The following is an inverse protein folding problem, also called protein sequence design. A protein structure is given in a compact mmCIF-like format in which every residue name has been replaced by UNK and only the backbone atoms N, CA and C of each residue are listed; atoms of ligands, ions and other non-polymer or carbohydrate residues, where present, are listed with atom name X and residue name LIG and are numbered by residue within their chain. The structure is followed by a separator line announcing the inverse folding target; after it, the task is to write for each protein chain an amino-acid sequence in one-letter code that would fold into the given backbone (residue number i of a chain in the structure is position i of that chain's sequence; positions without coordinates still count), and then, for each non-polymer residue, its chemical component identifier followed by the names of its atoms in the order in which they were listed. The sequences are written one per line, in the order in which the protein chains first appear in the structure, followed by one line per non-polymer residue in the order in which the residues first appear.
data_IF_333139183455
#
_entry.id   IF_333139183455
#
_cell.length_a   1.000
_cell.length_b   1.000
_cell.length_c   1.000
_cell.angle_alpha   90.00
_cell.angle_beta   90.00
_cell.angle_gamma   90.00
#
_symmetry.space_group_name_H-M   'P 1'
#
loop_
_entity.id
_entity.type
_entity.pdbx_description
1 polymer ?
#
# COMPACT_ATOMS: atom_id res chain seq x y z
N UNK A 1 18.17 7.77 22.94
CA UNK A 1 18.17 8.09 20.98
C UNK A 1 17.39 7.58 20.71
N UNK A 2 15.86 6.90 20.39
CA UNK A 2 15.01 6.64 19.97
C UNK A 2 13.55 7.73 19.56
N UNK A 3 13.84 8.06 18.44
CA UNK A 3 12.73 9.21 18.35
C UNK A 3 12.21 9.61 16.83
N UNK A 4 12.93 9.09 16.06
CA UNK A 4 13.33 10.03 14.65
C UNK A 4 12.77 8.86 13.17
N UNK A 5 12.34 7.77 13.35
CA UNK A 5 12.45 6.78 12.25
C UNK A 5 10.83 6.65 11.86
N UNK A 6 9.88 7.23 12.52
CA UNK A 6 8.15 7.12 12.33
C UNK A 6 7.99 8.23 11.49
N UNK A 7 8.32 9.56 11.49
CA UNK A 7 7.78 10.73 10.29
C UNK A 7 8.12 10.56 9.05
N UNK A 8 9.47 9.78 8.78
CA UNK A 8 10.18 9.80 7.70
C UNK A 8 9.10 8.57 6.94
N UNK A 9 8.81 7.64 7.45
CA UNK A 9 8.16 6.05 7.24
C UNK A 9 6.58 6.39 6.67
N UNK A 10 6.36 7.24 7.10
CA UNK A 10 4.81 7.94 6.83
C UNK A 10 4.54 9.12 5.64
N UNK A 11 6.13 10.17 5.62
CA UNK A 11 6.09 10.87 4.59
C UNK A 11 6.16 10.09 3.17
N UNK A 12 7.27 8.57 3.21
CA UNK A 12 7.29 8.04 1.60
C UNK A 12 5.90 7.40 1.18
N UNK A 13 4.89 6.78 2.40
CA UNK A 13 4.23 6.37 1.74
C UNK A 13 2.62 7.42 1.53
N UNK A 14 3.19 8.49 2.55
CA UNK A 14 2.20 9.58 1.55
C UNK A 14 2.23 10.58 -0.01
N UNK A 15 4.24 10.53 0.25
CA UNK A 15 4.37 10.82 -1.45
C UNK A 15 3.93 9.89 -2.52
N UNK A 16 4.32 8.31 -1.85
CA UNK A 16 3.52 7.36 -3.13
C UNK A 16 2.09 7.28 -3.65
N UNK A 17 1.47 7.63 -2.24
CA UNK A 17 -0.06 7.40 -2.31
C UNK A 17 -0.63 9.33 -2.78
N UNK A 18 0.33 10.11 -2.76
CA UNK A 18 0.22 11.92 -3.67
C UNK A 18 0.30 11.74 -5.07
N UNK A 19 1.49 10.77 -5.41
CA UNK A 19 1.81 11.08 -6.25
C UNK A 19 0.58 9.49 -7.40
N UNK A 20 0.29 8.65 -6.69
CA UNK A 20 -0.81 7.79 -7.64
C UNK A 20 -1.73 8.44 -8.06
N UNK A 21 -2.56 8.98 -6.45
CA UNK A 21 -3.91 9.76 -6.65
C UNK A 21 -3.76 11.20 -7.78
N UNK A 22 -2.48 11.68 -7.56
CA UNK A 22 -2.23 12.67 -8.65
C UNK A 22 -1.93 12.44 -10.19
N UNK A 23 -1.67 11.71 -10.23
CA UNK A 23 -1.56 10.84 -11.30
C UNK A 23 -2.99 10.72 -12.41
N UNK A 24 -3.26 9.78 -11.06
CA UNK A 24 -5.03 9.19 -11.66
C UNK A 24 -5.61 10.16 -11.92
N UNK A 25 -5.99 11.78 -11.19
CA UNK A 25 -5.89 13.17 -11.34
C UNK A 25 -5.66 13.72 -12.70
N UNK A 26 -4.29 13.45 -13.20
CA UNK A 26 -3.82 14.02 -14.19
C UNK A 26 -3.90 13.38 -15.45
N UNK A 27 -4.06 11.94 -15.36
CA UNK A 27 -4.93 10.98 -16.34
C UNK A 27 -6.68 11.24 -16.89
N UNK A 28 -7.11 10.79 -15.29
CA UNK A 28 -8.30 11.34 -15.98
C UNK A 28 -8.67 12.85 -16.71
N UNK A 29 -7.94 14.24 -16.28
CA UNK A 29 -8.10 15.13 -17.48
C UNK A 29 -7.78 15.47 -18.41
N UNK A 30 -6.86 14.42 -18.63
CA UNK A 30 -6.50 14.14 -20.25
C UNK A 30 -7.40 13.22 -20.79
N UNK A 31 -8.30 13.36 -20.52
CA UNK A 31 -9.57 11.71 -20.57
C UNK A 31 -8.94 10.68 -21.01
N UNK A 32 -8.40 9.95 -19.72
CA UNK A 32 -8.01 8.18 -19.66
C UNK A 32 -9.35 8.18 -19.39
N UNK A 33 -10.23 8.62 -18.72
CA UNK A 33 -11.71 7.76 -17.91
C UNK A 33 -12.55 7.35 -19.06
N UNK A 34 -12.54 8.32 -20.23
CA UNK A 34 -13.53 8.36 -20.97
C UNK A 34 -12.68 8.66 -22.71
N UNK A 35 -12.82 6.89 -23.00
CA UNK A 35 -12.13 6.23 -24.11
C UNK A 35 -12.64 6.78 -25.40
N UNK A 36 -14.17 7.51 -25.29
CA UNK A 36 -14.70 8.23 -26.38
C UNK A 36 -14.27 9.85 -26.48
N UNK A 37 -13.64 11.00 -25.82
CA UNK A 37 -13.44 11.95 -25.86
C UNK A 37 -11.89 12.41 -25.37
N UNK A 38 -10.93 11.65 -24.69
CA UNK A 38 -9.84 12.34 -24.68
C UNK A 38 -8.95 12.30 -25.56
N UNK A 39 -7.95 13.35 -25.45
CA UNK A 39 -6.20 13.14 -26.03
C UNK A 39 -5.32 11.92 -25.35
N UNK A 40 -6.03 11.07 -24.17
CA UNK A 40 -4.92 10.03 -24.14
C UNK A 40 -4.50 9.23 -24.72
N UNK A 41 -3.42 8.49 -24.70
CA UNK A 41 -2.74 7.86 -25.30
C UNK A 41 -3.10 6.17 -24.68
N UNK A 42 -3.12 5.12 -25.37
CA UNK A 42 -3.55 3.68 -24.96
C UNK A 42 -3.26 3.24 -23.71
N UNK A 43 -1.59 3.33 -23.41
CA UNK A 43 -1.09 3.56 -22.17
C UNK A 43 -1.47 4.26 -21.34
N UNK A 44 -1.86 5.83 -21.42
CA UNK A 44 -2.45 6.05 -20.38
C UNK A 44 -3.27 5.78 -20.13
N UNK A 45 -4.69 5.13 -20.83
CA UNK A 45 -5.36 4.51 -20.63
C UNK A 45 -5.70 3.22 -19.72
N UNK A 46 -4.46 2.58 -19.82
CA UNK A 46 -4.10 1.27 -19.21
C UNK A 46 -3.76 1.18 -17.91
N UNK A 47 -2.36 2.62 -18.05
CA UNK A 47 -2.21 3.17 -16.40
C UNK A 47 -3.35 3.42 -15.38
N UNK A 48 -4.44 4.16 -15.93
CA UNK A 48 -5.22 4.80 -15.47
C UNK A 48 -6.47 3.99 -15.10
N UNK A 49 -6.38 2.80 -15.79
CA UNK A 49 -6.98 1.47 -15.67
C UNK A 49 -6.85 0.87 -14.20
N UNK A 50 -5.24 0.43 -14.03
CA UNK A 50 -4.48 -0.18 -13.37
C UNK A 50 -4.58 0.63 -12.01
N UNK A 51 -4.39 2.20 -11.83
CA UNK A 51 -4.59 2.89 -11.05
C UNK A 51 -5.62 2.59 -10.41
N UNK A 52 -6.88 3.11 -11.31
CA UNK A 52 -8.26 2.83 -10.42
C UNK A 52 -8.66 1.98 -9.66
N UNK A 53 -8.22 0.41 -10.43
CA UNK A 53 -8.27 -1.20 -9.63
C UNK A 53 -7.35 -0.86 -8.52
N UNK A 54 -6.45 -0.46 -8.44
CA UNK A 54 -5.38 -0.93 -7.62
C UNK A 54 -5.53 -0.19 -6.04
N UNK A 55 -5.54 -0.99 -5.31
CA UNK A 55 -5.48 -0.96 -3.78
C UNK A 55 -5.08 0.49 -3.37
N UNK A 56 -3.53 0.51 -3.59
CA UNK A 56 -2.97 1.57 -3.21
C UNK A 56 -3.65 3.26 -3.38
N UNK A 57 -4.20 3.27 -4.42
CA UNK A 57 -4.77 4.43 -5.14
C UNK A 57 -6.50 4.92 -4.51
N UNK A 58 -6.76 4.71 -3.33
CA UNK A 58 -8.09 4.49 -2.74
C UNK A 58 -8.20 4.89 -1.72
N UNK A 59 -6.88 5.04 -0.85
CA UNK A 59 -6.80 4.71 0.99
C UNK A 59 -6.48 6.40 1.54
N UNK A 60 -7.32 6.61 2.37
CA UNK A 60 -7.41 7.88 2.96
C UNK A 60 -6.08 8.09 3.93
N UNK A 61 -5.63 9.09 4.27
CA UNK A 61 -4.56 9.02 5.07
C UNK A 61 -4.71 8.77 6.42
N UNK A 62 -5.79 8.93 6.78
CA UNK A 62 -6.60 7.91 8.24
C UNK A 62 -6.33 6.82 8.10
N UNK A 63 -6.68 6.04 7.17
CA UNK A 63 -6.73 4.43 6.85
C UNK A 63 -5.28 4.17 6.91
N UNK A 64 -3.91 4.43 5.91
CA UNK A 64 -2.66 4.73 6.29
C UNK A 64 -2.12 4.85 7.09
N UNK A 65 -2.39 5.95 8.12
CA UNK A 65 -1.87 6.16 9.49
C UNK A 65 -3.04 5.00 10.26
N UNK A 66 -3.77 4.59 10.97
CA UNK A 66 -4.29 3.35 11.45
C UNK A 66 -3.54 2.15 11.22
N UNK A 67 -3.50 1.59 9.92
CA UNK A 67 -2.27 0.46 9.69
C UNK A 67 -1.09 0.57 10.26
N UNK A 68 -0.44 1.61 9.81
CA UNK A 68 0.95 2.03 10.60
C UNK A 68 1.31 2.16 11.67
N UNK A 69 0.42 2.24 12.06
CA UNK A 69 0.23 2.35 14.03
C UNK A 69 -0.26 1.21 14.27
N UNK A 70 -1.15 -0.17 13.73
CA UNK A 70 -1.18 -1.53 14.30
C UNK A 70 -0.06 -2.40 13.88
N UNK A 71 0.67 -2.02 12.60
CA UNK A 71 1.97 -2.61 12.32
C UNK A 71 3.15 -2.37 13.37
N UNK A 72 3.11 -1.25 14.00
CA UNK A 72 4.06 -0.67 14.91
C UNK A 72 4.54 -2.30 15.98
N UNK A 73 3.61 -2.97 16.89
CA UNK A 73 4.35 -4.15 17.42
C UNK A 73 5.27 -5.26 16.35
N UNK A 74 5.30 -5.30 15.21
CA UNK A 74 5.77 -6.51 14.42
C UNK A 74 7.16 -5.78 14.09
N UNK A 75 7.65 -5.10 14.40
CA UNK A 75 9.03 -4.31 14.03
C UNK A 75 9.49 -4.60 13.09
N UNK A 76 8.54 -4.27 11.64
CA UNK A 76 8.73 -4.55 10.12
C UNK A 76 9.34 -3.32 9.79
N UNK A 77 10.00 -3.40 8.77
CA UNK A 77 10.76 -2.26 7.79
C UNK A 77 10.07 -1.51 7.26
N UNK A 78 10.54 -0.46 6.63
CA UNK A 78 9.88 0.55 5.74
C UNK A 78 9.89 0.02 4.62
N UNK A 79 10.66 -1.39 4.24
CA UNK A 79 10.30 -1.70 2.40
C UNK A 79 9.23 -2.89 2.70
N UNK A 80 9.12 -3.26 4.01
CA UNK A 80 7.93 -4.18 4.31
C UNK A 80 6.89 -3.76 4.40
N UNK A 81 6.58 -2.74 5.45
CA UNK A 81 5.21 -1.88 5.42
C UNK A 81 4.76 -1.73 4.12
N UNK A 82 5.77 -1.00 3.64
CA UNK A 82 4.92 -0.87 1.98
C UNK A 82 4.65 -1.73 1.42
N UNK A 83 5.08 -3.16 1.16
CA UNK A 83 4.92 -4.22 0.26
C UNK A 83 3.60 -4.91 0.91
N UNK A 84 3.36 -4.83 2.14
CA UNK A 84 2.29 -5.24 3.00
C UNK A 84 1.13 -4.39 2.63
N UNK A 85 1.28 -2.96 2.04
CA UNK A 85 -0.25 -2.77 2.18
C UNK A 85 -0.35 -2.51 0.45
N UNK A 86 0.80 -2.20 -0.06
CA UNK A 86 0.66 -2.72 -1.85
C UNK A 86 0.01 -3.96 -2.32
N UNK A 87 0.46 -4.93 -1.77
CA UNK A 87 -0.05 -6.46 -1.99
C UNK A 87 -0.91 -6.80 -1.30
N UNK A 88 -1.29 -6.23 -0.07
CA UNK A 88 -2.37 -6.80 0.63
C UNK A 88 -2.33 -8.59 0.89
N UNK A 89 -1.38 -9.06 1.74
CA UNK A 89 -1.40 -10.29 1.38
C UNK A 89 -2.64 -11.34 2.04
N UNK A 90 -3.00 -12.37 1.36
CA UNK A 90 -4.62 -12.88 1.58
C UNK A 90 -4.25 -14.13 2.59
N UNK A 91 -3.05 -14.58 2.53
CA UNK A 91 -2.06 -15.97 2.74
C UNK A 91 -1.24 -15.44 3.44
N UNK A 92 -0.85 -16.36 4.34
CA UNK A 92 0.38 -16.49 5.30
C UNK A 92 1.44 -16.41 4.42
N UNK A 93 1.83 -17.52 3.05
CA UNK A 93 2.82 -17.33 2.27
C UNK A 93 3.15 -16.55 1.73
N UNK A 94 1.84 -15.35 1.17
CA UNK A 94 2.48 -14.26 0.76
C UNK A 94 3.34 -13.21 1.88
N UNK A 95 2.76 -13.67 2.84
CA UNK A 95 3.31 -12.52 4.48
C UNK A 95 5.07 -12.93 4.15
N UNK A 96 5.56 -14.46 4.19
CA UNK A 96 6.54 -14.80 4.01
C UNK A 96 7.61 -14.51 3.20
N UNK A 97 6.77 -14.14 2.07
CA UNK A 97 7.41 -13.72 0.82
C UNK A 97 7.84 -12.12 0.92
N UNK A 98 7.10 -11.55 2.33
CA UNK A 98 7.11 -9.87 2.04
C UNK A 98 8.93 -9.58 3.33
N UNK A 99 8.28 -10.19 4.29
CA UNK A 99 8.86 -10.11 5.91
C UNK A 99 10.31 -11.17 5.33
N UNK A 100 11.41 -10.40 5.38
CA UNK A 100 12.60 -10.97 5.52
C UNK A 100 12.90 -12.14 6.69
N UNK A 101 13.62 -13.35 6.28
CA UNK A 101 13.93 -14.31 8.02
C UNK A 101 12.47 -14.04 8.83
N UNK A 102 11.37 -14.19 7.98
CA UNK A 102 9.97 -14.33 8.75
C UNK A 102 9.97 -15.13 9.97
N UNK A 103 10.39 -16.60 9.67
CA UNK A 103 10.39 -17.66 10.51
C UNK A 103 11.42 -17.31 12.21
N UNK A 104 12.52 -16.60 11.63
CA UNK A 104 13.25 -16.53 12.65
C UNK A 104 12.93 -14.87 13.54
N UNK A 105 12.44 -14.18 12.66
CA UNK A 105 11.56 -12.69 13.58
C UNK A 105 10.48 -12.88 14.23
N UNK A 106 9.60 -13.79 13.86
CA UNK A 106 7.92 -13.85 14.13
C UNK A 106 7.42 -15.35 14.60
N UNK A 107 6.99 -15.27 15.32
CA UNK A 107 6.39 -16.86 15.62
C UNK A 107 4.88 -17.13 14.40
N UNK A 108 4.71 -18.42 14.58
CA UNK A 108 3.32 -18.45 13.95
C UNK A 108 2.31 -17.93 14.20
N UNK A 109 1.95 -17.42 15.71
CA UNK A 109 0.78 -16.65 15.80
C UNK A 109 0.84 -15.76 15.77
N UNK A 110 2.14 -14.78 16.14
CA UNK A 110 2.44 -13.53 15.59
C UNK A 110 1.84 -13.45 13.69
N UNK A 111 2.65 -14.32 12.72
CA UNK A 111 2.17 -14.11 11.67
C UNK A 111 1.00 -14.69 11.39
N UNK A 112 0.01 -14.86 11.98
CA UNK A 112 -1.39 -15.33 12.30
C UNK A 112 -2.24 -13.99 12.44
N UNK A 113 -1.62 -13.28 13.49
CA UNK A 113 -2.02 -12.23 13.78
C UNK A 113 -1.77 -10.42 12.99
N UNK A 114 -0.77 -10.75 12.53
CA UNK A 114 -0.30 -10.38 11.07
C UNK A 114 -0.99 -9.86 9.97
N UNK A 115 -1.59 -11.39 9.49
CA UNK A 115 -2.67 -11.99 8.88
C UNK A 115 -4.00 -11.25 8.87
N UNK A 116 -4.64 -11.11 9.99
CA UNK A 116 -5.18 -10.62 10.90
C UNK A 116 -5.56 -8.57 10.59
N UNK A 117 -4.68 -8.38 10.88
CA UNK A 117 -4.51 -7.27 11.34
C UNK A 117 -4.71 -6.51 9.45
N UNK A 118 -3.87 -6.98 8.50
CA UNK A 118 -3.68 -6.39 7.18
C UNK A 118 -5.26 -6.68 6.39
N UNK A 119 -5.43 -7.90 6.64
CA UNK A 119 -7.34 -8.07 6.36
C UNK A 119 -8.35 -7.09 6.82
N UNK A 120 -8.27 -6.59 7.83
CA UNK A 120 -8.97 -5.96 8.84
C UNK A 120 -9.17 -4.00 8.09
N UNK A 121 -7.74 -4.34 7.96
CA UNK A 121 -7.47 -2.88 7.90
C UNK A 121 -7.18 -2.26 5.97
N UNK A 122 -7.31 -3.65 5.31
CA UNK A 122 -7.26 -3.46 4.15
C UNK A 122 -7.94 -3.94 3.34
N UNK A 123 -8.72 -4.70 4.15
CA UNK A 123 -9.79 -5.45 3.18
C UNK A 123 -9.47 -6.85 2.45
N UNK A 124 -10.05 -7.86 1.98
CA UNK A 124 -9.59 -8.77 0.78
C UNK A 124 -8.97 -8.25 -0.11
#
# INVERSE_FOLDING_TARGET
MAGTGTITSISAFFDRHRTACFLRQVLHERGAGDAKVGKARDSEIEVFKYLSTHSAGLRSREQIQNICEALKPFDLTQPEILQLVNLRPTNIVEIHLIVQECEARLDEARIEELLLIVKQHLGP
#
